data_IF_584106589571
#
_entry.id   IF_584106589571
#
_cell.length_a   1.000
_cell.length_b   1.000
_cell.length_c   1.000
_cell.angle_alpha   90.00
_cell.angle_beta   90.00
_cell.angle_gamma   90.00
#
_symmetry.space_group_name_H-M   'P 1'
#
loop_
_entity.id
_entity.type
_entity.pdbx_description
1 polymer ?
#
# COMPACT_ATOMS: atom_id res chain seq x y z
N UNK A 1 -0.77 -69.16 -26.87
CA UNK A 1 -2.28 -68.91 -26.15
C UNK A 1 -2.00 -68.47 -25.46
N UNK A 2 -2.37 -66.68 -25.47
CA UNK A 2 -3.93 -65.91 -25.60
C UNK A 2 -4.77 -66.25 -23.82
N UNK A 3 -5.49 -64.86 -23.99
CA UNK A 3 -6.62 -64.54 -22.97
C UNK A 3 -5.51 -64.18 -21.40
N UNK A 4 -5.68 -62.90 -22.10
CA UNK A 4 -6.57 -62.08 -21.04
C UNK A 4 -7.66 -62.54 -19.94
N UNK A 5 -7.08 -62.04 -18.33
CA UNK A 5 -8.33 -61.68 -17.84
C UNK A 5 -7.99 -60.35 -17.34
N UNK A 6 -10.04 -60.00 -17.18
CA UNK A 6 -9.73 -58.05 -17.32
C UNK A 6 -10.94 -57.63 -15.89
N UNK A 7 -10.29 -56.73 -15.08
CA UNK A 7 -11.31 -56.45 -14.55
C UNK A 7 -11.51 -56.77 -12.73
N UNK A 8 -10.93 -55.80 -12.18
CA UNK A 8 -12.19 -55.73 -10.68
C UNK A 8 -11.75 -54.21 -10.30
N UNK A 9 -13.23 -53.80 -10.54
CA UNK A 9 -13.63 -52.67 -10.53
C UNK A 9 -13.96 -52.32 -8.57
N UNK A 10 -12.79 -51.10 -8.83
CA UNK A 10 -13.45 -50.89 -6.36
C UNK A 10 -13.70 -49.68 -6.82
N UNK A 11 -14.91 -49.14 -6.73
CA UNK A 11 -15.21 -47.75 -6.13
C UNK A 11 -14.67 -47.55 -4.91
N UNK A 12 -14.10 -46.00 -4.88
CA UNK A 12 -13.60 -45.21 -3.88
C UNK A 12 -14.36 -44.08 -4.29
N UNK A 13 -15.35 -43.36 -3.39
CA UNK A 13 -15.58 -42.41 -3.08
C UNK A 13 -14.66 -41.45 -2.42
N UNK A 14 -14.63 -40.18 -3.25
CA UNK A 14 -13.67 -38.69 -1.93
C UNK A 14 -12.50 -38.42 -2.95
N UNK A 15 -12.23 -37.55 -3.66
CA UNK A 15 -12.53 -36.46 -2.69
C UNK A 15 -13.05 -34.94 -4.05
N UNK A 16 -13.92 -34.21 -3.43
CA UNK A 16 -14.17 -32.88 -4.04
C UNK A 16 -13.24 -32.21 -2.91
N UNK A 17 -11.90 -31.54 -3.97
CA UNK A 17 -11.66 -30.25 -2.82
C UNK A 17 -11.99 -29.25 -3.80
N UNK A 18 -13.03 -28.64 -3.58
CA UNK A 18 -13.43 -27.18 -4.22
C UNK A 18 -11.89 -26.40 -3.66
N UNK A 19 -10.99 -25.28 -4.90
CA UNK A 19 -10.57 -24.83 -4.62
C UNK A 19 -10.92 -23.83 -5.38
N UNK A 20 -11.93 -23.39 -5.45
CA UNK A 20 -11.43 -21.16 -5.71
C UNK A 20 -10.66 -20.78 -5.58
N UNK A 21 -9.56 -20.79 -7.12
CA UNK A 21 -8.83 -19.56 -6.61
C UNK A 21 -9.33 -18.25 -6.28
N UNK A 22 -9.84 -17.46 -4.89
CA UNK A 22 -9.99 -16.31 -4.81
C UNK A 22 -8.65 -16.04 -5.35
N UNK A 23 -8.05 -15.40 -6.32
CA UNK A 23 -7.42 -14.32 -6.60
C UNK A 23 -7.52 -13.59 -5.49
N UNK A 24 -7.19 -13.22 -4.84
CA UNK A 24 -6.71 -12.36 -3.41
C UNK A 24 -6.39 -11.52 -4.21
N UNK A 25 -7.17 -9.97 -4.58
CA UNK A 25 -6.79 -9.25 -4.95
C UNK A 25 -6.20 -8.46 -3.46
N UNK A 26 -4.76 -8.47 -4.19
CA UNK A 26 -3.89 -7.79 -2.61
C UNK A 26 -4.50 -6.42 -2.07
N UNK A 27 -5.31 -6.41 -1.20
CA UNK A 27 -6.02 -5.73 -0.65
C UNK A 27 -4.98 -4.77 0.01
N UNK A 28 -4.13 -3.83 -0.89
CA UNK A 28 -3.37 -3.14 -0.36
C UNK A 28 -3.82 -2.06 0.39
N UNK A 29 -4.14 -2.27 1.74
CA UNK A 29 -4.34 -1.49 2.90
C UNK A 29 -4.34 0.17 2.33
N UNK A 30 -5.10 1.19 2.25
CA UNK A 30 -5.00 2.32 2.20
C UNK A 30 -3.97 3.03 3.22
N UNK A 31 -4.49 2.83 4.30
CA UNK A 31 -3.65 3.10 5.48
C UNK A 31 -2.04 2.81 5.18
N UNK A 32 -1.49 2.01 4.38
CA UNK A 32 -0.07 1.68 3.92
C UNK A 32 0.35 2.30 2.94
N UNK A 33 -0.62 2.34 2.21
CA UNK A 33 -0.64 3.59 0.99
C UNK A 33 0.22 5.01 1.41
N UNK A 34 -1.07 5.55 2.51
CA UNK A 34 -1.05 6.89 3.52
C UNK A 34 0.35 7.04 3.91
N UNK A 35 0.66 5.79 4.66
CA UNK A 35 2.07 6.03 5.04
C UNK A 35 3.30 6.30 4.12
N UNK A 36 3.56 5.20 2.97
CA UNK A 36 4.16 5.43 1.74
C UNK A 36 4.28 6.70 1.62
N UNK A 37 3.36 7.41 1.31
CA UNK A 37 3.46 8.72 0.50
C UNK A 37 3.76 9.44 1.55
N UNK A 38 3.34 10.02 2.89
CA UNK A 38 3.68 10.65 4.26
C UNK A 38 5.48 10.29 4.14
N UNK A 39 5.90 8.47 4.27
CA UNK A 39 7.07 8.70 4.85
C UNK A 39 7.62 9.39 3.34
N UNK A 40 7.64 9.22 1.99
CA UNK A 40 8.08 9.53 0.76
C UNK A 40 8.33 11.08 1.12
N UNK A 41 7.56 12.00 1.31
CA UNK A 41 7.29 13.59 1.34
C UNK A 41 8.51 13.69 2.84
N UNK A 42 8.65 12.90 3.62
CA UNK A 42 9.59 13.23 4.73
C UNK A 42 10.94 13.41 4.44
N UNK A 43 11.13 12.57 3.71
CA UNK A 43 12.70 12.03 3.25
C UNK A 43 12.80 13.16 1.86
N UNK A 44 11.86 13.51 0.76
CA UNK A 44 11.76 14.00 0.13
C UNK A 44 12.43 15.86 0.55
N UNK A 45 11.52 16.01 1.23
CA UNK A 45 11.71 17.34 2.08
C UNK A 45 12.82 17.51 2.78
N UNK A 46 13.59 16.78 3.60
CA UNK A 46 14.61 16.13 4.02
C UNK A 46 15.89 16.18 3.36
N UNK A 47 15.88 15.19 2.38
CA UNK A 47 17.11 14.86 1.96
C UNK A 47 17.24 14.87 0.21
N UNK A 48 16.17 15.29 -0.30
CA UNK A 48 15.62 15.73 -1.72
C UNK A 48 15.86 17.32 -2.48
N UNK A 49 16.38 17.03 -3.76
CA UNK A 49 15.93 18.43 -4.46
C UNK A 49 14.83 18.07 -5.12
N UNK A 50 13.86 18.36 -5.50
CA UNK A 50 12.76 18.22 -5.97
C UNK A 50 12.30 19.58 -7.18
N UNK A 51 11.79 19.66 -8.31
CA UNK A 51 11.43 20.49 -8.95
C UNK A 51 10.26 20.73 -8.56
N UNK A 52 9.57 21.82 -8.57
CA UNK A 52 8.60 22.49 -8.57
C UNK A 52 6.88 21.46 -8.84
N UNK A 53 6.84 21.42 -10.78
CA UNK A 53 6.48 20.08 -11.00
C UNK A 53 6.10 18.93 -10.41
N UNK A 54 7.37 18.01 -10.29
CA UNK A 54 7.30 16.99 -9.47
C UNK A 54 6.65 16.68 -7.98
N UNK A 55 6.80 18.19 -7.18
CA UNK A 55 5.91 18.70 -6.20
C UNK A 55 4.52 18.79 -6.21
N UNK A 56 3.82 19.47 -7.21
CA UNK A 56 2.67 19.30 -7.51
C UNK A 56 1.84 18.37 -7.79
N UNK A 57 2.55 17.34 -8.82
CA UNK A 57 1.65 16.19 -9.38
C UNK A 57 1.85 15.70 -7.97
N UNK A 58 2.79 15.04 -7.05
CA UNK A 58 2.76 14.24 -6.06
C UNK A 58 1.82 15.46 -5.20
N UNK A 59 1.17 16.29 -4.84
CA UNK A 59 0.19 17.01 -4.17
C UNK A 59 -1.38 16.52 -4.73
N UNK A 60 -1.05 16.65 -5.54
CA UNK A 60 -2.55 15.95 -6.89
C UNK A 60 -2.79 14.54 -6.30
N UNK A 61 -2.11 13.55 -6.43
CA UNK A 61 -1.90 12.34 -5.88
C UNK A 61 -2.37 12.27 -4.81
N UNK A 62 -1.55 12.66 -3.81
CA UNK A 62 -1.59 12.35 -2.33
C UNK A 62 -3.00 12.72 -1.73
N UNK A 63 -3.73 14.10 -2.49
CA UNK A 63 -4.97 14.82 -2.31
C UNK A 63 -5.75 13.56 -2.86
N UNK A 64 -6.03 13.00 -3.91
CA UNK A 64 -6.76 11.93 -4.28
C UNK A 64 -6.70 10.35 -3.61
N UNK A 65 -5.82 10.44 -2.91
CA UNK A 65 -5.69 9.01 -2.04
C UNK A 65 -6.54 9.42 -1.07
N UNK A 66 -6.94 10.73 -0.56
CA UNK A 66 -7.53 10.85 0.74
C UNK A 66 -8.82 10.73 1.24
N UNK A 67 -9.77 10.54 0.23
CA UNK A 67 -11.34 9.90 0.17
C UNK A 67 -11.24 8.51 0.63
N UNK A 68 -10.40 7.91 0.44
CA UNK A 68 -10.16 6.10 0.33
C UNK A 68 -9.52 6.10 2.01
N UNK A 69 -8.84 6.85 2.63
CA UNK A 69 -7.78 7.04 3.48
C UNK A 69 -9.15 7.24 4.73
N UNK A 70 -10.12 8.21 4.21
CA UNK A 70 -11.09 8.77 5.16
C UNK A 70 -11.92 7.79 5.59
N UNK A 71 -12.57 6.78 3.64
CA UNK A 71 -13.42 5.43 4.15
C UNK A 71 -13.26 4.60 4.90
N UNK A 72 -11.76 3.92 4.73
CA UNK A 72 -11.07 3.34 5.29
C UNK A 72 -11.24 3.24 6.74
N UNK A 73 -10.64 4.61 7.38
CA UNK A 73 -11.01 4.86 8.59
C UNK A 73 -12.57 4.79 9.24
N UNK A 74 -13.27 5.09 8.33
CA UNK A 74 -14.86 5.38 9.12
C UNK A 74 -15.53 4.18 8.93
N UNK A 75 -15.20 2.68 8.01
CA UNK A 75 -15.38 1.14 8.03
C UNK A 75 -14.81 0.42 9.67
N UNK A 76 -13.75 1.38 10.02
CA UNK A 76 -12.46 0.37 10.91
C UNK A 76 -13.19 1.17 12.07
N UNK A 77 -13.85 2.60 12.38
CA UNK A 77 -14.28 3.49 13.39
C UNK A 77 -15.61 3.69 13.16
N UNK A 78 -16.65 3.60 12.94
CA UNK A 78 -17.93 3.86 12.77
C UNK A 78 -18.40 5.22 13.76
N UNK A 79 -18.14 4.79 15.29
CA UNK A 79 -18.18 5.57 16.13
C UNK A 79 -17.52 6.97 16.16
N UNK A 80 -16.24 7.08 15.18
CA UNK A 80 -15.77 8.45 15.37
C UNK A 80 -16.83 9.53 14.41
N UNK A 81 -16.84 10.65 14.41
CA UNK A 81 -16.54 12.00 13.49
C UNK A 81 -15.66 11.99 12.77
N UNK A 82 -16.07 13.06 12.29
CA UNK A 82 -15.20 13.30 11.04
C UNK A 82 -13.84 14.35 11.58
N UNK A 83 -14.06 14.94 12.59
CA UNK A 83 -12.86 15.89 13.42
C UNK A 83 -11.96 14.94 14.21
N UNK A 84 -12.75 14.12 14.78
CA UNK A 84 -12.07 12.73 14.86
C UNK A 84 -11.07 11.75 13.94
N UNK A 85 -11.61 11.63 13.16
CA UNK A 85 -10.64 10.92 12.17
C UNK A 85 -9.55 11.75 11.33
N UNK A 86 -9.60 13.13 11.13
CA UNK A 86 -8.73 13.92 10.96
C UNK A 86 -7.69 14.18 11.58
N UNK A 87 -8.03 13.80 13.32
CA UNK A 87 -6.99 13.93 14.32
C UNK A 87 -6.27 12.40 14.36
N UNK A 88 -7.02 11.58 13.97
CA UNK A 88 -6.02 10.19 13.70
C UNK A 88 -5.07 10.46 12.54
N UNK A 89 -5.59 11.03 11.63
CA UNK A 89 -4.34 10.78 10.52
C UNK A 89 -3.28 11.93 10.10
N UNK A 90 -3.56 12.99 11.36
CA UNK A 90 -3.02 13.95 11.86
C UNK A 90 -1.73 13.40 12.68
N UNK A 91 -2.03 12.87 13.86
CA UNK A 91 -1.61 12.22 14.21
C UNK A 91 -0.85 10.60 14.21
N UNK A 92 -0.99 10.03 12.71
CA UNK A 92 -0.19 9.53 12.33
C UNK A 92 0.70 9.78 11.54
N UNK A 93 0.11 11.09 10.61
CA UNK A 93 1.83 11.75 10.14
C UNK A 93 2.28 11.94 11.14
N UNK A 94 2.07 12.62 12.14
CA UNK A 94 3.78 13.13 13.00
C UNK A 94 4.54 12.24 13.74
N UNK A 95 3.66 10.83 13.94
CA UNK A 95 4.63 9.71 14.10
C UNK A 95 5.33 9.71 13.07
N UNK A 96 4.73 9.02 12.27
CA UNK A 96 5.63 9.28 11.00
C UNK A 96 6.82 9.68 10.48
N UNK A 97 6.56 11.56 10.93
CA UNK A 97 7.24 12.40 10.92
C UNK A 97 8.65 12.27 11.91
N UNK A 98 8.38 11.94 12.93
CA UNK A 98 9.19 11.91 14.15
C UNK A 98 10.21 10.14 14.03
N UNK A 99 9.61 9.27 13.53
CA UNK A 99 10.36 8.29 13.36
C UNK A 99 11.45 8.43 11.72
N UNK A 100 10.62 9.23 10.94
CA UNK A 100 11.33 9.00 9.70
C UNK A 100 12.67 9.94 9.71
N UNK A 101 12.33 10.69 10.40
CA UNK A 101 13.66 12.10 10.95
C UNK A 101 14.49 11.79 11.68
N UNK A 102 13.95 10.14 12.84
CA UNK A 102 15.31 10.06 13.59
C UNK A 102 16.02 8.75 12.57
N UNK A 103 15.23 8.04 12.12
CA UNK A 103 15.95 7.26 11.07
C UNK A 103 16.84 8.17 10.13
N UNK A 104 16.44 9.18 9.65
CA UNK A 104 17.30 10.08 8.45
C UNK A 104 18.84 10.58 9.62
N UNK A 105 18.17 11.22 10.70
CA UNK A 105 19.55 11.20 11.59
C UNK A 105 20.19 10.42 11.80
N UNK A 106 20.28 9.05 11.45
CA UNK A 106 21.02 7.68 12.23
C UNK A 106 21.77 7.40 11.24
N UNK A 107 20.46 6.98 10.22
CA UNK A 107 21.52 6.85 8.96
C UNK A 107 22.31 7.50 7.71
N UNK A 108 21.75 8.89 7.95
CA UNK A 108 21.78 9.81 7.00
C UNK A 108 21.52 9.53 5.51
N UNK A 109 21.26 10.70 4.87
CA UNK A 109 20.89 10.85 3.08
C UNK A 109 20.91 10.12 2.87
N UNK A 110 22.27 9.87 2.32
CA UNK A 110 22.95 8.64 1.33
C UNK A 110 22.84 7.58 1.51
N UNK A 111 22.47 6.99 2.76
CA UNK A 111 22.07 5.18 3.02
C UNK A 111 20.96 5.05 2.09
N UNK A 112 20.80 3.88 1.41
CA UNK A 112 20.58 2.87 0.85
C UNK A 112 19.20 2.84 1.00
N UNK A 113 18.71 2.93 2.41
CA UNK A 113 17.07 2.50 2.34
C UNK A 113 16.79 4.01 2.13
N UNK A 114 16.88 5.08 2.37
CA UNK A 114 16.79 6.35 2.35
C UNK A 114 16.76 6.67 0.79
N UNK A 115 17.67 6.07 0.11
CA UNK A 115 17.56 6.84 -1.29
C UNK A 115 16.31 6.13 -1.48
N UNK A 116 16.00 4.63 -1.14
CA UNK A 116 14.97 3.39 -2.24
C UNK A 116 13.87 4.91 -1.79
N UNK A 117 13.47 5.40 -0.54
CA UNK A 117 12.42 6.33 0.06
C UNK A 117 12.18 7.29 -0.77
N UNK A 118 13.20 7.99 -1.17
CA UNK A 118 13.72 9.49 -1.50
C UNK A 118 12.76 8.85 -3.43
N UNK A 119 13.48 7.99 -3.59
CA UNK A 119 13.02 7.25 -5.03
C UNK A 119 11.22 7.31 -5.38
N UNK A 120 10.88 7.14 -4.17
CA UNK A 120 9.35 6.73 -4.06
C UNK A 120 8.30 8.01 -4.28
N UNK A 121 9.20 9.04 -3.43
CA UNK A 121 8.37 10.72 -4.36
C UNK A 121 7.89 10.52 -5.39
N UNK A 122 9.19 10.36 -6.06
CA UNK A 122 9.08 10.34 -7.60
C UNK A 122 8.02 9.60 -8.56
N UNK A 123 8.38 7.86 -8.15
CA UNK A 123 6.92 7.24 -8.33
C UNK A 123 5.68 7.30 -7.82
N UNK A 124 5.55 8.26 -6.56
CA UNK A 124 3.78 8.73 -6.25
C UNK A 124 3.71 10.02 -7.11
N UNK A 125 4.68 10.84 -7.77
CA UNK A 125 4.51 12.16 -8.63
C UNK A 125 4.09 11.84 -9.61
N UNK A 126 4.47 10.24 -10.34
CA UNK A 126 3.78 10.22 -11.56
C UNK A 126 2.58 8.97 -11.58
N UNK A 127 2.27 8.75 -10.33
CA UNK A 127 0.86 8.00 -10.42
C UNK A 127 -0.12 8.35 -10.81
N UNK A 128 -0.54 7.84 -11.50
CA UNK A 128 -1.80 8.18 -12.37
C UNK A 128 -3.35 7.91 -11.83
N UNK A 129 -4.27 8.46 -10.66
CA UNK A 129 -4.69 8.10 -10.20
C UNK A 129 -6.28 8.09 -11.44
N UNK A 130 -6.39 8.90 -12.61
CA UNK A 130 -7.31 8.94 -13.22
C UNK A 130 -7.08 7.63 -14.49
N UNK A 131 -5.47 6.76 -14.17
CA UNK A 131 -5.63 5.47 -15.69
C UNK A 131 -6.86 4.82 -14.97
N UNK A 132 -7.03 4.60 -16.73
CA UNK A 132 -7.83 3.06 -16.52
C UNK A 132 -6.90 1.95 -17.12
N UNK A 133 -6.55 1.63 -15.24
CA UNK A 133 -5.40 0.22 -15.00
C UNK A 133 -5.81 -0.33 -13.80
N UNK A 134 -6.42 -0.45 -13.29
CA UNK A 134 -7.55 -1.10 -11.71
C UNK A 134 -8.59 -2.29 -12.15
#
# INVERSE_FOLDING_TARGET
MLLRAVRSFALSCAVLPILLSQAGAEDQDVLKIFDRFVTAEIVATRCGQMNEETVQKYQANFMALMPAVYKQLAEMREDLDKKQRQAIIEARRQMLRQNVTANIQDMGCDHETIQKILALYKVHAEWNASGDGA
#
